data_IF_384526379814
#
_entry.id   IF_384526379814
#
_cell.length_a   1.000
_cell.length_b   1.000
_cell.length_c   1.000
_cell.angle_alpha   90.00
_cell.angle_beta   90.00
_cell.angle_gamma   90.00
#
_symmetry.space_group_name_H-M   'P 1'
#
loop_
_entity.id
_entity.type
_entity.pdbx_description
1 polymer ?
#
# COMPACT_ATOMS: atom_id res chain seq x y z
N UNK A 1 -13.96 11.22 24.04
CA UNK A 1 -13.55 10.30 22.95
C UNK A 1 -13.91 9.57 22.85
N UNK A 2 -13.76 8.53 23.27
CA UNK A 2 -14.54 6.92 23.19
C UNK A 2 -15.95 7.22 22.88
N UNK A 3 -16.62 7.77 23.81
CA UNK A 3 -18.20 8.21 23.53
C UNK A 3 -18.66 8.25 21.92
N UNK A 4 -18.08 9.33 21.49
CA UNK A 4 -17.31 9.86 20.09
C UNK A 4 -17.34 9.31 18.97
N UNK A 5 -16.86 8.08 19.16
CA UNK A 5 -15.59 7.01 18.54
C UNK A 5 -16.59 5.84 18.11
N UNK A 6 -17.89 5.29 19.76
CA UNK A 6 -18.52 4.30 19.28
C UNK A 6 -19.72 5.19 18.64
N UNK A 7 -19.80 6.29 18.45
CA UNK A 7 -21.56 7.19 17.67
C UNK A 7 -20.95 6.83 16.12
N UNK A 8 -19.89 7.01 16.08
CA UNK A 8 -19.29 6.55 14.37
C UNK A 8 -19.75 5.28 13.90
N UNK A 9 -19.97 4.23 14.29
CA UNK A 9 -20.46 3.22 14.29
C UNK A 9 -22.13 3.04 14.09
N UNK A 10 -22.66 4.15 14.54
CA UNK A 10 -23.63 3.66 13.99
C UNK A 10 -24.50 5.35 13.06
N UNK A 11 -24.30 5.64 12.07
CA UNK A 11 -23.99 7.01 10.80
C UNK A 11 -25.42 7.38 10.94
N UNK A 12 -25.82 8.40 11.32
CA UNK A 12 -27.34 9.51 11.34
C UNK A 12 -26.84 10.57 11.08
N UNK A 13 -28.19 11.32 10.44
CA UNK A 13 -27.85 12.92 10.43
C UNK A 13 -27.84 13.57 11.98
N UNK A 14 -29.07 12.54 13.32
CA UNK A 14 -28.54 13.57 13.98
C UNK A 14 -27.47 13.15 14.85
N UNK A 15 -26.51 11.59 15.17
CA UNK A 15 -25.57 11.60 15.27
C UNK A 15 -23.92 12.17 14.83
N UNK A 16 -23.97 13.08 13.70
CA UNK A 16 -23.51 14.15 13.24
C UNK A 16 -23.36 15.11 13.59
N UNK A 17 -24.69 15.51 13.62
CA UNK A 17 -24.81 17.07 14.36
C UNK A 17 -24.59 16.85 15.74
N UNK A 18 -25.07 15.91 16.69
CA UNK A 18 -24.93 15.82 18.18
C UNK A 18 -23.19 15.77 18.23
N UNK A 19 -22.28 15.25 17.67
CA UNK A 19 -20.91 15.03 17.56
C UNK A 19 -20.49 16.48 17.09
N UNK A 20 -20.91 17.27 16.35
CA UNK A 20 -20.53 18.72 15.97
C UNK A 20 -20.85 19.36 17.43
N UNK A 21 -21.73 19.14 18.11
CA UNK A 21 -21.95 20.36 19.12
C UNK A 21 -21.43 20.02 20.16
N UNK A 22 -21.09 18.51 20.37
CA UNK A 22 -20.82 18.02 21.52
C UNK A 22 -18.75 18.79 21.44
N UNK A 23 -18.23 18.52 20.10
CA UNK A 23 -16.75 19.14 19.91
C UNK A 23 -16.84 20.88 19.92
N UNK A 24 -18.02 21.54 19.79
CA UNK A 24 -17.95 23.14 20.09
C UNK A 24 -18.03 23.27 20.88
N UNK A 25 -18.75 22.02 22.39
CA UNK A 25 -18.74 22.69 23.48
C UNK A 25 -17.78 22.27 24.46
N UNK A 26 -16.84 20.89 23.91
CA UNK A 26 -15.70 20.39 25.08
C UNK A 26 -13.95 21.28 24.23
N UNK A 27 -14.20 22.40 24.53
CA UNK A 27 -12.80 22.97 24.11
C UNK A 27 -11.68 22.40 24.65
N UNK A 28 -11.68 22.27 25.80
CA UNK A 28 -9.93 21.85 26.61
C UNK A 28 -9.51 20.16 26.05
N UNK A 29 -10.50 19.15 25.28
CA UNK A 29 -10.19 18.48 24.73
C UNK A 29 -10.57 17.86 22.87
N UNK A 30 -10.49 19.14 22.83
CA UNK A 30 -10.97 19.37 21.39
C UNK A 30 -9.81 18.25 20.68
N UNK A 31 -8.73 18.82 20.41
CA UNK A 31 -7.67 18.37 19.34
C UNK A 31 -7.69 16.87 19.35
N UNK A 32 -7.36 16.58 20.61
CA UNK A 32 -7.43 14.70 21.08
C UNK A 32 -8.76 14.13 20.32
N UNK A 33 -9.74 14.49 20.50
CA UNK A 33 -11.51 13.99 20.30
C UNK A 33 -11.12 14.49 18.78
N UNK A 34 -11.05 15.14 18.35
CA UNK A 34 -11.10 15.69 16.76
C UNK A 34 -9.68 14.38 15.90
N UNK A 35 -8.54 14.13 16.57
CA UNK A 35 -8.08 13.51 16.20
C UNK A 35 -8.62 11.45 15.87
N UNK A 36 -9.20 11.50 17.41
CA UNK A 36 -9.79 10.05 17.70
C UNK A 36 -10.80 9.93 16.38
N UNK A 37 -11.65 10.95 16.26
CA UNK A 37 -13.04 10.99 15.18
C UNK A 37 -12.31 10.63 14.01
N UNK A 38 -10.98 11.44 13.68
CA UNK A 38 -10.75 11.04 12.31
C UNK A 38 -10.39 10.30 12.05
N UNK A 39 -9.16 9.18 12.60
CA UNK A 39 -8.82 7.86 12.96
C UNK A 39 -9.97 6.64 12.80
N UNK A 40 -10.85 7.22 13.25
CA UNK A 40 -12.38 6.27 13.60
C UNK A 40 -13.07 6.09 11.92
N UNK A 41 -13.35 7.33 11.85
CA UNK A 41 -13.55 7.61 10.73
C UNK A 41 -12.76 7.07 9.20
N UNK A 42 -11.44 7.31 9.52
CA UNK A 42 -10.83 6.32 8.26
C UNK A 42 -10.82 4.74 8.17
N UNK A 43 -10.96 4.00 9.73
CA UNK A 43 -10.92 2.70 10.28
C UNK A 43 -12.69 2.10 9.81
N UNK A 44 -13.71 3.03 9.77
CA UNK A 44 -15.08 2.86 9.16
C UNK A 44 -15.40 2.75 7.64
N UNK A 45 -14.28 3.74 7.02
CA UNK A 45 -14.15 3.91 5.48
C UNK A 45 -13.94 2.87 4.58
N UNK A 46 -13.07 1.79 4.94
CA UNK A 46 -12.25 0.63 4.19
C UNK A 46 -13.50 -0.06 4.16
N UNK A 47 -14.78 -0.82 4.87
CA UNK A 47 -15.35 -1.93 5.02
C UNK A 47 -16.71 -1.09 4.42
N UNK A 48 -17.64 -0.17 4.73
CA UNK A 48 -18.57 -0.08 4.05
C UNK A 48 -19.02 1.62 3.22
N UNK A 49 -20.44 1.22 2.57
CA UNK A 49 -21.14 2.29 1.64
C UNK A 49 -21.62 3.39 2.58
N UNK A 50 -20.58 3.70 3.44
CA UNK A 50 -21.25 4.66 4.23
C UNK A 50 -20.15 6.13 4.23
N UNK A 51 -20.09 6.26 3.38
CA UNK A 51 -18.97 7.72 2.67
C UNK A 51 -19.06 8.81 3.26
N UNK A 52 -20.66 8.98 2.89
CA UNK A 52 -20.96 10.19 3.09
C UNK A 52 -20.96 10.70 4.26
N UNK A 53 -21.44 9.67 5.50
CA UNK A 53 -21.55 10.22 6.81
C UNK A 53 -19.74 10.48 7.20
N UNK A 54 -18.88 9.47 6.75
CA UNK A 54 -17.68 10.13 7.52
C UNK A 54 -17.17 11.14 6.72
N UNK A 55 -17.88 11.39 5.39
CA UNK A 55 -17.33 12.47 4.86
C UNK A 55 -17.65 13.98 5.25
N UNK A 56 -18.72 14.01 6.13
CA UNK A 56 -19.22 15.07 6.79
C UNK A 56 -19.11 15.07 8.31
N UNK A 57 -18.30 13.95 9.01
CA UNK A 57 -17.20 13.96 10.41
C UNK A 57 -16.33 14.64 10.24
N UNK A 58 -15.56 14.23 9.01
CA UNK A 58 -13.90 14.81 8.29
C UNK A 58 -14.54 16.20 8.25
N UNK A 59 -15.61 16.68 7.50
CA UNK A 59 -15.58 18.29 7.23
C UNK A 59 -16.16 19.36 8.59
N UNK A 60 -16.41 18.38 9.27
CA UNK A 60 -16.80 18.81 10.52
C UNK A 60 -15.21 19.44 11.26
N UNK A 61 -14.78 18.48 11.48
CA UNK A 61 -12.87 18.27 11.74
C UNK A 61 -12.07 19.02 11.04
N UNK A 62 -12.34 18.78 9.97
CA UNK A 62 -11.73 20.22 9.17
C UNK A 62 -11.71 21.54 9.43
N UNK A 63 -13.45 21.99 9.29
CA UNK A 63 -13.62 23.12 10.08
C UNK A 63 -13.15 23.79 11.34
N UNK A 64 -13.01 22.83 12.56
CA UNK A 64 -12.66 23.14 13.71
C UNK A 64 -10.75 23.16 13.45
N UNK A 65 -10.26 22.31 12.93
CA UNK A 65 -8.55 22.54 12.80
C UNK A 65 -7.83 22.37 10.92
N UNK A 66 -8.32 23.27 10.63
CA UNK A 66 -8.33 23.47 9.01
C UNK A 66 -6.69 23.65 8.28
N UNK A 67 -5.72 23.80 9.17
CA UNK A 67 -4.49 23.34 8.92
C UNK A 67 -3.54 21.85 9.38
N UNK A 68 -4.78 21.60 10.18
CA UNK A 68 -4.27 20.42 10.52
C UNK A 68 -3.26 19.43 9.93
N UNK A 69 -2.82 18.81 9.56
CA UNK A 69 -1.48 18.23 8.54
C UNK A 69 -2.29 16.70 8.69
N UNK A 70 -2.32 15.90 9.76
CA UNK A 70 -2.84 14.78 10.22
C UNK A 70 -4.64 14.74 9.76
N UNK A 71 -5.46 15.91 10.18
CA UNK A 71 -6.46 15.77 9.80
C UNK A 71 -6.76 15.86 8.30
N UNK A 72 -6.20 16.75 7.48
CA UNK A 72 -5.69 16.83 5.89
C UNK A 72 -5.41 15.39 5.22
N UNK A 73 -4.10 14.66 6.19
CA UNK A 73 -4.18 13.03 5.88
C UNK A 73 -4.84 12.47 5.11
N UNK A 74 -6.04 12.20 6.42
CA UNK A 74 -7.37 11.46 6.61
C UNK A 74 -8.23 11.90 5.83
N UNK A 75 -8.57 12.85 5.65
CA UNK A 75 -9.22 13.57 4.41
C UNK A 75 -9.23 13.11 3.46
N UNK A 76 -7.60 12.98 3.03
CA UNK A 76 -7.17 12.43 1.44
C UNK A 76 -7.43 10.83 1.70
N UNK A 77 -7.31 10.41 2.41
CA UNK A 77 -7.02 9.03 2.17
C UNK A 77 -8.71 8.43 1.80
N UNK A 78 -9.53 9.11 2.57
CA UNK A 78 -11.00 8.66 2.95
C UNK A 78 -11.76 9.24 1.76
N UNK A 79 -11.21 10.24 0.86
CA UNK A 79 -11.31 10.20 -0.40
C UNK A 79 -10.74 9.48 -1.66
N UNK A 80 -9.33 9.40 -1.59
CA UNK A 80 -8.82 8.47 -2.22
C UNK A 80 -9.36 7.24 -2.29
N UNK A 81 -9.60 6.48 -0.86
CA UNK A 81 -10.42 5.52 -0.96
C UNK A 81 -11.76 5.06 -1.78
N UNK A 82 -12.55 6.64 -1.52
CA UNK A 82 -13.89 6.86 -2.13
C UNK A 82 -13.91 7.18 -3.37
N UNK A 83 -12.41 7.09 -4.53
CA UNK A 83 -12.85 7.15 -5.59
C UNK A 83 -13.01 9.18 -6.14
N UNK A 84 -12.90 9.54 -4.80
CA UNK A 84 -13.00 11.26 -4.93
C UNK A 84 -11.32 11.54 -5.60
N UNK A 85 -11.07 11.60 -6.40
CA UNK A 85 -10.07 11.71 -6.54
C UNK A 85 -9.59 13.08 -6.55
N UNK A 86 -10.68 13.65 -7.54
CA UNK A 86 -10.05 15.65 -7.34
C UNK A 86 -10.22 16.55 -5.94
N UNK A 87 -11.01 16.11 -4.72
CA UNK A 87 -11.20 16.25 -3.81
C UNK A 87 -10.10 15.96 -3.31
N UNK A 88 -9.63 14.79 -3.39
CA UNK A 88 -8.31 14.10 -2.40
C UNK A 88 -6.95 14.95 -3.49
N UNK A 89 -7.08 15.63 -4.50
CA UNK A 89 -5.63 16.47 -4.88
C UNK A 89 -5.99 17.64 -4.28
N UNK A 90 -7.05 18.11 -4.29
CA UNK A 90 -7.57 19.47 -3.54
C UNK A 90 -6.67 19.32 -2.06
N UNK A 91 -7.04 18.51 -0.82
CA UNK A 91 -6.60 18.50 0.43
C UNK A 91 -5.25 17.92 0.44
N UNK A 92 -4.85 17.03 -0.59
CA UNK A 92 -3.52 16.57 -0.39
C UNK A 92 -2.32 18.00 -0.54
N UNK A 93 -2.89 18.91 -1.85
CA UNK A 93 -1.76 20.07 -2.17
C UNK A 93 -2.08 21.53 -0.81
N UNK A 94 -3.42 21.43 0.17
CA UNK A 94 -3.22 22.39 1.09
C UNK A 94 -2.34 21.46 2.29
N UNK A 95 -2.81 19.96 2.32
CA UNK A 95 -1.49 19.54 3.00
C UNK A 95 -0.25 19.42 3.27
N UNK A 96 0.07 19.68 2.04
CA UNK A 96 1.69 20.12 1.50
C UNK A 96 1.94 21.91 1.43
N UNK A 97 0.82 22.57 1.63
CA UNK A 97 1.28 23.98 1.53
C UNK A 97 1.11 24.39 3.00
N UNK A 98 0.93 23.82 4.12
CA UNK A 98 0.63 24.01 5.69
C UNK A 98 1.77 22.97 6.33
N UNK A 99 2.62 21.89 5.26
CA UNK A 99 3.68 21.49 5.88
C UNK A 99 4.71 22.20 5.75
N UNK A 100 5.39 22.43 7.50
CA UNK A 100 6.60 23.64 7.44
C UNK A 100 8.00 22.50 7.89
N UNK A 101 7.92 21.45 8.09
CA UNK A 101 8.62 20.46 8.11
C UNK A 101 9.51 19.82 7.08
N UNK A 102 10.58 19.57 6.73
CA UNK A 102 11.31 18.40 5.57
C UNK A 102 10.15 17.32 5.72
N UNK A 103 10.51 16.53 7.07
CA UNK A 103 9.50 14.73 7.61
C UNK A 103 8.08 15.53 6.90
N UNK A 104 7.48 16.25 7.17
CA UNK A 104 6.11 16.33 7.65
C UNK A 104 5.54 17.17 5.66
N UNK A 105 6.92 17.89 4.75
CA UNK A 105 6.86 18.08 3.66
C UNK A 105 7.06 16.39 2.72
N UNK A 106 7.87 15.76 3.45
CA UNK A 106 7.65 14.23 2.35
C UNK A 106 6.87 13.47 2.54
N UNK A 107 6.32 13.61 3.52
CA UNK A 107 4.75 12.67 3.49
C UNK A 107 3.61 13.53 2.97
N UNK A 108 3.44 14.57 3.08
CA UNK A 108 2.22 15.25 2.03
C UNK A 108 2.94 15.32 0.87
N UNK A 109 3.83 15.44 0.51
CA UNK A 109 4.81 15.41 -1.02
C UNK A 109 3.91 13.70 -2.00
N UNK A 110 4.43 12.68 -0.72
CA UNK A 110 3.71 11.11 -1.35
C UNK A 110 2.53 11.14 -1.14
N UNK A 111 1.87 11.64 -0.55
CA UNK A 111 0.26 11.56 -0.41
C UNK A 111 -0.06 12.54 -1.86
N UNK A 112 -0.04 13.48 -2.29
CA UNK A 112 -0.21 14.07 -3.22
C UNK A 112 0.27 13.04 -4.62
N UNK A 113 1.21 12.86 -4.39
CA UNK A 113 1.70 12.21 -5.68
C UNK A 113 1.01 10.92 -6.11
N UNK A 114 0.73 10.20 -4.16
CA UNK A 114 0.11 8.60 -4.64
C UNK A 114 -1.63 9.18 -5.84
N UNK A 115 -1.73 9.82 -5.03
CA UNK A 115 -3.38 10.34 -5.74
C UNK A 115 -3.24 10.67 -6.41
N UNK A 116 -2.18 11.11 -7.11
CA UNK A 116 -2.31 11.97 -8.51
C UNK A 116 -2.20 10.73 -9.86
N UNK A 117 -1.04 9.83 -9.32
CA UNK A 117 -0.74 8.64 -10.04
C UNK A 117 -1.75 7.50 -9.90
N UNK A 118 -2.81 7.10 -9.12
CA UNK A 118 -3.34 6.84 -8.90
C UNK A 118 -5.12 7.43 -9.69
N UNK A 119 -5.00 8.34 -9.73
CA UNK A 119 -6.09 9.45 -10.67
C UNK A 119 -5.86 9.24 -12.44
N UNK A 120 -4.37 8.60 -12.86
CA UNK A 120 -3.85 9.21 -13.62
C UNK A 120 -3.09 10.39 -14.21
N UNK A 121 -3.41 11.33 -13.03
CA UNK A 121 -2.36 12.93 -13.68
C UNK A 121 -1.29 12.48 -13.64
N UNK A 122 -0.63 11.73 -14.43
CA UNK A 122 1.04 12.06 -15.07
C UNK A 122 1.38 13.15 -15.16
N UNK A 123 0.90 14.41 -16.26
CA UNK A 123 1.21 14.94 -16.12
C UNK A 123 1.29 16.44 -15.11
N UNK A 124 0.54 16.41 -13.62
CA UNK A 124 1.06 16.93 -12.64
C UNK A 124 2.01 16.60 -11.58
N UNK A 125 1.73 14.68 -11.38
CA UNK A 125 3.08 13.90 -11.09
C UNK A 125 4.09 13.84 -11.32
N UNK A 126 4.77 13.99 -12.82
CA UNK A 126 6.13 13.92 -13.33
C UNK A 126 6.42 14.83 -12.56
N UNK A 127 6.42 16.28 -12.63
CA UNK A 127 7.75 17.20 -12.01
C UNK A 127 7.51 17.05 -9.90
N UNK A 128 6.78 16.62 -9.84
CA UNK A 128 6.56 16.57 -8.61
C UNK A 128 7.20 15.13 -7.52
N UNK A 129 7.48 13.83 -8.91
CA UNK A 129 8.36 13.02 -8.58
C UNK A 129 9.44 13.35 -8.34
N UNK A 130 10.30 14.14 -9.27
CA UNK A 130 11.80 14.44 -9.04
C UNK A 130 11.58 15.53 -7.84
N UNK A 131 10.78 16.31 -7.34
CA UNK A 131 10.62 17.64 -6.18
C UNK A 131 10.65 16.35 -5.36
N UNK A 132 10.04 14.88 -5.08
CA UNK A 132 10.34 14.46 -3.64
C UNK A 132 11.41 13.60 -3.62
N UNK A 133 11.80 13.09 -4.86
CA UNK A 133 13.55 12.39 -5.09
C UNK A 133 14.50 13.52 -3.89
N UNK A 134 14.65 14.29 -4.35
CA UNK A 134 15.13 15.77 -3.74
C UNK A 134 15.06 15.90 -2.21
N UNK A 135 13.26 15.68 -1.92
CA UNK A 135 13.33 16.01 -0.64
C UNK A 135 14.00 14.45 0.23
N UNK A 136 13.81 13.57 -0.55
CA UNK A 136 14.33 12.28 0.66
C UNK A 136 15.95 12.84 0.46
N UNK A 137 16.83 12.92 -0.75
CA UNK A 137 18.13 13.69 -0.53
C UNK A 137 18.19 14.51 0.60
N UNK A 138 17.57 15.29 0.58
CA UNK A 138 18.25 16.61 1.41
C UNK A 138 17.65 16.26 3.52
N UNK A 139 16.34 14.75 2.87
CA UNK A 139 16.54 14.00 4.52
C UNK A 139 17.69 13.27 4.74
N UNK A 140 18.45 12.42 4.01
CA UNK A 140 19.62 12.20 4.06
C UNK A 140 20.86 12.84 4.71
N UNK A 141 20.73 14.40 3.66
CA UNK A 141 22.02 14.86 4.22
C UNK A 141 21.89 15.83 5.29
N UNK A 142 20.80 16.04 6.17
CA UNK A 142 19.99 17.13 6.99
C UNK A 142 20.07 15.82 8.12
N UNK A 143 20.78 16.14 9.42
CA UNK A 143 20.73 15.25 10.36
C UNK A 143 19.56 15.80 11.52
N UNK A 144 18.78 15.15 11.21
CA UNK A 144 17.58 15.42 12.17
C UNK A 144 17.31 15.35 13.24
N UNK A 145 18.22 15.72 14.18
CA UNK A 145 17.96 15.50 15.82
C UNK A 145 17.03 14.63 16.60
N UNK A 146 15.90 15.46 15.93
CA UNK A 146 14.50 14.53 16.72
C UNK A 146 13.60 14.76 16.05
N UNK A 147 13.36 13.36 14.90
CA UNK A 147 12.63 12.61 14.12
C UNK A 147 11.17 12.83 15.01
N UNK A 148 9.77 13.58 14.95
CA UNK A 148 8.79 13.01 15.97
C UNK A 148 8.51 11.41 15.30
N UNK A 149 7.94 10.75 15.99
CA UNK A 149 7.73 9.08 15.82
C UNK A 149 6.71 8.72 14.63
N UNK A 150 5.50 9.65 14.21
CA UNK A 150 4.98 9.47 13.53
C UNK A 150 5.11 10.20 11.90
N UNK A 151 6.39 10.98 12.49
CA UNK A 151 7.01 11.20 10.35
C UNK A 151 7.83 10.62 10.21
N UNK A 152 8.45 9.98 11.07
CA UNK A 152 9.69 8.90 10.01
C UNK A 152 9.07 7.46 9.51
N UNK A 153 8.02 7.29 10.38
CA UNK A 153 6.47 5.91 9.52
C UNK A 153 6.76 6.47 7.87
N UNK A 154 6.03 8.02 7.76
CA UNK A 154 5.70 8.13 6.50
C UNK A 154 6.98 8.56 5.87
N UNK A 155 7.99 8.57 6.10
CA UNK A 155 9.03 8.67 5.20
C UNK A 155 9.52 7.35 4.57
N UNK A 156 9.93 5.90 5.34
CA UNK A 156 10.33 5.07 4.75
C UNK A 156 9.25 4.55 3.81
N UNK A 157 8.28 4.76 3.86
CA UNK A 157 6.94 4.38 2.90
C UNK A 157 6.93 5.21 1.40
N UNK A 158 7.56 6.18 1.85
CA UNK A 158 7.44 7.42 0.73
C UNK A 158 8.28 7.29 -0.23
N UNK A 159 9.28 6.37 0.02
CA UNK A 159 10.56 5.87 -1.22
C UNK A 159 9.74 4.59 -1.98
N UNK A 160 8.47 4.06 -1.74
CA UNK A 160 7.95 3.32 -2.59
C UNK A 160 7.88 3.85 -4.24
N UNK A 161 7.76 4.87 -4.29
CA UNK A 161 7.59 5.99 -5.32
C UNK A 161 8.94 6.55 -6.19
N UNK A 162 9.79 5.83 -5.68
CA UNK A 162 11.42 6.01 -6.21
C UNK A 162 11.32 5.63 -7.53
N UNK A 163 10.99 4.33 -8.02
CA UNK A 163 10.90 3.88 -8.86
C UNK A 163 10.06 3.84 -10.29
N UNK A 164 9.08 5.17 -9.73
CA UNK A 164 8.43 5.83 -10.59
C UNK A 164 8.98 7.59 -11.43
N UNK A 165 10.15 7.69 -10.79
CA UNK A 165 11.05 9.13 -11.62
C UNK A 165 11.99 8.44 -12.29
N UNK A 166 12.56 7.05 -12.69
CA UNK A 166 13.29 7.10 -13.44
C UNK A 166 13.69 5.83 -13.72
N UNK A 167 13.91 4.55 -14.77
CA UNK A 167 14.51 3.32 -14.40
C UNK A 167 16.29 3.51 -14.26
N UNK A 168 16.15 3.63 -13.06
CA UNK A 168 17.58 3.81 -12.18
C UNK A 168 17.42 3.20 -10.78
N UNK A 169 17.16 2.16 -10.82
CA UNK A 169 17.33 1.01 -9.50
C UNK A 169 18.54 0.73 -8.56
N UNK A 170 19.48 1.46 -8.91
CA UNK A 170 20.97 1.63 -8.56
C UNK A 170 21.24 2.76 -7.50
N UNK A 171 20.35 3.67 -8.33
CA UNK A 171 20.19 5.06 -7.56
C UNK A 171 19.51 5.10 -6.59
N UNK A 172 18.09 4.36 -6.55
CA UNK A 172 17.00 4.19 -6.10
C UNK A 172 16.93 3.53 -4.78
N UNK A 173 17.54 2.39 -4.88
CA UNK A 173 17.93 1.52 -4.08
C UNK A 173 19.01 2.35 -3.12
N UNK A 174 20.11 2.83 -3.32
CA UNK A 174 20.91 3.49 -2.26
C UNK A 174 19.83 4.44 -1.57
N UNK A 175 19.37 5.49 -2.24
CA UNK A 175 18.64 6.25 -1.38
C UNK A 175 17.90 5.43 -0.53
N UNK A 176 16.75 4.39 -0.77
CA UNK A 176 15.56 3.51 0.30
C UNK A 176 16.70 2.49 1.44
N UNK A 177 17.73 2.56 0.67
CA UNK A 177 18.71 1.46 1.82
C UNK A 177 19.07 2.44 2.73
N UNK A 178 19.42 3.27 2.56
CA UNK A 178 19.86 5.08 3.70
C UNK A 178 19.01 5.24 4.47
N UNK A 179 17.58 5.41 3.64
CA UNK A 179 16.35 5.33 4.38
C UNK A 179 16.07 4.48 5.89
N UNK A 180 16.05 3.52 5.18
CA UNK A 180 15.66 2.26 6.51
C UNK A 180 16.66 2.06 6.99
N UNK A 181 18.41 2.34 6.83
CA UNK A 181 18.93 1.79 7.91
C UNK A 181 18.67 3.12 9.07
N UNK A 182 18.59 4.70 8.67
CA UNK A 182 18.11 5.38 9.55
C UNK A 182 16.62 5.59 10.40
N UNK A 183 15.96 4.78 9.90
CA UNK A 183 14.61 4.29 10.04
C UNK A 183 15.08 3.30 11.36
N UNK A 184 15.38 2.45 10.82
CA UNK A 184 16.12 1.10 12.07
C UNK A 184 17.09 1.88 13.30
N UNK A 185 17.62 2.69 13.15
CA UNK A 185 18.53 3.80 13.75
C UNK A 185 17.72 3.86 15.47
N UNK A 186 16.63 4.52 14.60
CA UNK A 186 15.69 5.55 15.41
C UNK A 186 14.59 4.32 15.93
N UNK A 187 14.36 3.37 15.54
CA UNK A 187 13.29 2.35 16.05
C UNK A 187 14.10 1.31 17.16
N UNK A 188 15.64 1.14 16.82
CA UNK A 188 16.41 0.66 18.00
C UNK A 188 16.65 1.32 19.47
N UNK A 189 16.45 3.17 18.89
CA UNK A 189 16.53 3.54 20.07
C UNK A 189 15.67 3.43 20.88
N UNK A 190 14.14 3.38 20.81
CA UNK A 190 13.14 3.17 21.43
C UNK A 190 13.25 1.40 22.06
N UNK A 191 13.22 0.78 21.16
CA UNK A 191 13.38 -0.67 21.61
C UNK A 191 14.39 -1.48 22.78
N UNK A 192 15.26 -0.23 22.57
CA UNK A 192 16.39 -0.37 23.70
C UNK A 192 15.45 -0.04 25.09
N UNK A 193 15.56 1.27 24.86
CA UNK A 193 14.15 1.19 26.60
C UNK A 193 12.93 0.30 26.82
N UNK A 194 12.42 -0.98 25.81
CA UNK A 194 11.89 -2.02 26.24
C UNK A 194 12.33 -3.56 26.36
N UNK A 195 14.09 -3.25 26.89
CA UNK A 195 14.94 -4.60 27.00
C UNK A 195 14.71 -5.20 25.82
N UNK A 196 14.23 -5.33 24.75
CA UNK A 196 13.78 -6.39 23.69
C UNK A 196 15.03 -6.65 22.60
N UNK A 197 15.29 -7.90 23.44
CA UNK A 197 17.11 -8.59 22.60
C UNK A 197 16.76 -8.88 21.22
N UNK A 198 17.24 -9.38 20.17
CA UNK A 198 16.69 -10.00 19.06
C UNK A 198 16.81 -11.38 18.66
N UNK A 199 15.77 -12.43 18.05
CA UNK A 199 15.39 -13.12 18.20
C UNK A 199 17.07 -14.18 18.08
N UNK A 200 17.30 -15.45 18.55
CA UNK A 200 18.44 -16.29 18.83
C UNK A 200 17.72 -17.23 18.36
N UNK A 201 18.91 -18.05 16.97
CA UNK A 201 18.21 -19.42 16.37
C UNK A 201 18.95 -20.43 18.06
N UNK A 202 17.49 -21.19 18.16
CA UNK A 202 17.90 -22.15 19.43
C UNK A 202 17.38 -23.32 18.47
N UNK A 203 18.37 -23.74 18.33
CA UNK A 203 18.94 -25.45 17.69
C UNK A 203 17.78 -26.96 18.58
N UNK A 204 16.99 -27.19 18.39
CA UNK A 204 16.10 -28.34 19.04
C UNK A 204 14.26 -28.31 18.66
N UNK A 205 14.51 -27.85 17.16
CA UNK A 205 13.06 -28.62 16.12
C UNK A 205 13.34 -29.27 15.45
N UNK A 206 12.86 -30.89 14.99
CA UNK A 206 13.31 -31.05 13.59
C UNK A 206 11.88 -30.55 12.91
N UNK A 207 11.03 -29.70 13.22
CA UNK A 207 10.08 -28.99 12.74
C UNK A 207 10.55 -27.56 12.43
N UNK A 208 10.71 -27.05 11.30
CA UNK A 208 10.85 -25.68 10.83
C UNK A 208 9.51 -24.63 11.47
N UNK A 209 9.32 -23.78 11.90
CA UNK A 209 8.34 -22.68 12.20
C UNK A 209 8.34 -21.79 11.05
N UNK A 210 7.46 -21.81 10.50
CA UNK A 210 7.39 -20.46 9.29
C UNK A 210 6.36 -19.40 9.89
N UNK A 211 6.61 -17.88 9.56
CA UNK A 211 5.65 -17.61 10.02
C UNK A 211 4.99 -16.44 8.66
N UNK A 212 4.35 -16.52 8.32
CA UNK A 212 3.61 -15.35 7.42
C UNK A 212 3.12 -14.10 7.83
N UNK A 213 3.61 -12.57 7.71
CA UNK A 213 3.00 -11.39 8.10
C UNK A 213 3.03 -10.32 7.05
N UNK A 214 1.36 -10.33 6.85
CA UNK A 214 0.50 -9.33 6.11
C UNK A 214 -0.15 -9.07 6.08
N UNK A 215 -1.07 -7.69 5.67
CA UNK A 215 -2.28 -7.29 5.70
C UNK A 215 -2.50 -7.76 4.14
N UNK A 216 -2.39 -8.30 3.26
CA UNK A 216 -2.78 -8.98 1.59
C UNK A 216 -3.50 -9.72 1.58
N UNK A 217 -3.02 -11.18 3.00
CA UNK A 217 -3.63 -12.33 2.64
C UNK A 217 -5.33 -12.51 2.91
N UNK A 218 -5.95 -11.90 1.83
CA UNK A 218 -7.09 -11.85 1.37
C UNK A 218 -7.63 -11.44 0.32
N UNK A 219 -8.74 -11.26 -0.37
CA UNK A 219 -9.14 -11.23 -1.74
C UNK A 219 -8.51 -9.65 -2.28
N UNK A 220 -7.13 -10.48 -2.23
CA UNK A 220 -6.01 -9.50 -2.54
C UNK A 220 -5.01 -10.28 -3.43
N UNK A 221 -4.11 -8.85 -4.44
CA UNK A 221 -3.35 -9.83 -5.40
C UNK A 221 -2.10 -10.87 -5.08
N UNK A 222 -1.91 -10.68 -3.36
CA UNK A 222 -0.85 -10.73 -2.89
C UNK A 222 -1.45 -12.28 -2.45
N UNK A 223 -2.78 -12.50 -2.11
CA UNK A 223 -3.40 -13.20 -1.32
C UNK A 223 -3.71 -14.71 -2.37
N UNK A 224 -3.74 -14.02 -3.74
CA UNK A 224 -4.20 -15.18 -4.60
C UNK A 224 -3.09 -15.41 -5.29
N UNK A 225 -1.81 -14.58 -5.18
CA UNK A 225 -0.65 -14.92 -6.13
C UNK A 225 0.51 -16.12 -4.97
N UNK A 226 -0.11 -15.82 -3.58
CA UNK A 226 0.88 -16.96 -2.27
C UNK A 226 -0.17 -17.80 -1.88
N UNK A 227 -1.19 -18.07 -2.02
CA UNK A 227 -2.35 -18.49 -1.02
C UNK A 227 -2.44 -20.43 -1.43
N UNK A 228 -1.62 -20.60 -2.49
CA UNK A 228 -1.28 -22.36 -3.07
C UNK A 228 0.02 -22.56 -2.04
N UNK A 229 0.82 -21.67 -1.39
CA UNK A 229 2.07 -22.44 -0.46
C UNK A 229 1.28 -23.24 0.64
N UNK A 230 0.54 -21.80 1.22
CA UNK A 230 -0.50 -22.82 2.55
C UNK A 230 -1.03 -24.20 2.14
N UNK A 231 -1.57 -24.70 0.97
CA UNK A 231 -1.46 -26.08 0.84
C UNK A 231 -0.68 -26.75 0.61
N UNK A 232 0.14 -26.47 0.25
CA UNK A 232 1.66 -27.41 -0.45
C UNK A 232 2.67 -27.43 0.27
N UNK A 233 2.51 -26.54 1.67
CA UNK A 233 3.88 -26.99 2.64
C UNK A 233 4.00 -28.70 3.25
N UNK A 234 4.55 -29.03 3.36
CA UNK A 234 4.88 -29.93 3.82
C UNK A 234 4.89 -30.46 5.25
N UNK A 235 3.90 -30.73 6.09
CA UNK A 235 3.52 -30.61 6.96
C UNK A 235 4.40 -31.46 8.74
N UNK A 236 4.71 -32.22 7.65
CA UNK A 236 6.23 -33.02 8.70
C UNK A 236 7.22 -32.54 9.04
N UNK A 237 7.38 -31.85 7.92
CA UNK A 237 9.00 -30.85 8.08
C UNK A 237 9.05 -28.83 8.63
N UNK A 238 7.73 -29.01 8.28
CA UNK A 238 7.00 -27.30 8.93
C UNK A 238 5.58 -26.78 9.50
N UNK A 239 5.91 -26.10 10.57
CA UNK A 239 4.63 -25.62 10.91
C UNK A 239 4.40 -23.89 10.69
N UNK A 240 2.90 -23.92 10.38
CA UNK A 240 2.91 -22.43 9.12
C UNK A 240 2.12 -21.80 10.49
N UNK A 241 2.55 -20.48 10.66
CA UNK A 241 1.56 -19.74 11.56
C UNK A 241 1.37 -18.09 10.79
N UNK A 242 0.40 -18.02 10.61
CA UNK A 242 -0.19 -16.45 10.03
C UNK A 242 -1.00 -15.13 10.73
N UNK A 243 0.08 -14.63 10.01
CA UNK A 243 -0.18 -13.11 11.06
C UNK A 243 -0.49 -12.11 10.65
N UNK A 244 -1.95 -12.04 10.43
CA UNK A 244 -2.22 -10.92 9.65
C UNK A 244 -2.43 -9.77 10.55
N UNK A 245 -2.77 -8.34 9.24
CA UNK A 245 -2.67 -7.01 9.70
C UNK A 245 -3.80 -6.32 9.17
N UNK A 246 -4.53 -5.51 9.80
CA UNK A 246 -6.01 -4.75 9.94
C UNK A 246 -6.83 -6.10 8.82
N UNK A 247 -6.93 -7.00 9.27
CA UNK A 247 -7.87 -7.94 8.47
C UNK A 247 -9.23 -8.01 8.95
N UNK A 248 -9.97 -8.13 8.32
CA UNK A 248 -11.42 -8.99 8.70
C UNK A 248 -11.34 -10.54 8.68
N UNK A 249 -11.48 -11.01 10.21
CA UNK A 249 -11.23 -12.86 10.31
C UNK A 249 -12.38 -13.58 9.38
N UNK A 250 -13.57 -12.58 8.97
CA UNK A 250 -15.24 -12.96 8.43
C UNK A 250 -14.45 -13.17 6.73
N UNK A 251 -13.38 -12.49 6.50
CA UNK A 251 -13.07 -12.36 4.60
C UNK A 251 -12.92 -14.00 4.41
N UNK A 252 -13.77 -14.62 3.57
CA UNK A 252 -13.84 -15.53 3.41
C UNK A 252 -12.95 -16.42 2.69
N UNK A 253 -11.81 -15.65 1.85
CA UNK A 253 -10.97 -16.16 0.90
C UNK A 253 -9.17 -16.02 2.30
N UNK A 254 -9.47 -15.12 3.77
CA UNK A 254 -8.59 -15.66 4.53
C UNK A 254 -8.77 -16.82 5.20
N UNK A 255 -10.58 -16.89 5.76
CA UNK A 255 -10.81 -18.07 6.30
C UNK A 255 -10.37 -19.43 5.65
N UNK A 256 -10.71 -19.50 4.22
CA UNK A 256 -10.68 -20.71 3.62
C UNK A 256 -8.62 -21.41 3.34
N UNK A 257 -8.40 -20.14 3.00
CA UNK A 257 -7.04 -20.28 2.32
C UNK A 257 -5.69 -20.04 3.47
N UNK A 258 -5.65 -19.47 4.09
CA UNK A 258 -4.87 -19.04 5.33
C UNK A 258 -5.36 -19.40 6.64
N UNK A 259 -6.23 -18.87 7.45
CA UNK A 259 -6.88 -19.44 8.61
C UNK A 259 -6.73 -20.67 8.99
N UNK A 260 -7.69 -22.13 7.60
CA UNK A 260 -7.69 -23.09 8.03
C UNK A 260 -6.93 -23.65 7.39
N UNK A 261 -5.74 -23.21 7.09
CA UNK A 261 -4.80 -23.87 6.30
C UNK A 261 -3.12 -24.27 7.45
N UNK A 262 -3.63 -22.72 8.56
CA UNK A 262 -2.27 -22.36 9.27
C UNK A 262 -2.54 -23.86 10.65
N UNK A 263 -1.06 -23.62 11.29
CA UNK A 263 -1.47 -24.64 12.47
C UNK A 263 -1.83 -23.51 13.74
N UNK A 264 -1.42 -22.08 13.66
CA UNK A 264 -2.13 -20.77 14.26
C UNK A 264 -1.83 -19.73 13.27
N UNK A 265 -3.13 -19.08 13.38
CA UNK A 265 -3.78 -17.24 12.48
C UNK A 265 -3.96 -16.35 13.52
N UNK A 266 -4.02 -15.52 13.29
CA UNK A 266 -3.99 -14.61 14.16
C UNK A 266 -4.31 -13.21 13.01
N UNK A 267 -5.43 -12.27 13.55
CA UNK A 267 -5.78 -11.04 12.84
C UNK A 267 -5.29 -9.70 14.40
N UNK A 268 -4.65 -9.35 13.55
CA UNK A 268 -4.62 -7.70 14.45
C UNK A 268 -4.57 -6.62 13.79
N UNK A 269 -4.54 -5.88 14.71
CA UNK A 269 -4.66 -4.34 14.04
C UNK A 269 -3.56 -3.40 13.84
N UNK A 270 -3.32 -2.49 14.20
CA UNK A 270 -1.48 -2.29 13.77
C UNK A 270 -0.85 -1.64 15.31
N UNK A 271 -0.80 -2.69 15.39
CA UNK A 271 0.12 -2.60 16.96
C UNK A 271 1.21 -3.46 16.77
N UNK A 272 2.04 -2.78 16.46
CA UNK A 272 3.77 -3.77 16.03
C UNK A 272 4.49 -4.73 17.26
N UNK A 273 4.24 -4.09 18.18
CA UNK A 273 4.47 -4.59 19.40
C UNK A 273 3.66 -5.65 19.92
N UNK A 274 2.60 -5.54 20.10
CA UNK A 274 1.73 -7.09 20.12
C UNK A 274 2.01 -7.76 19.19
N UNK A 275 1.81 -8.13 17.67
CA UNK A 275 2.42 -8.58 16.37
C UNK A 275 3.97 -9.33 16.89
N UNK A 276 4.88 -8.43 17.45
CA UNK A 276 6.11 -8.87 17.45
C UNK A 276 6.15 -9.61 18.82
N UNK A 277 5.12 -9.50 19.74
CA UNK A 277 5.39 -10.36 21.05
C UNK A 277 5.15 -12.07 20.65
N UNK A 278 3.77 -11.98 19.47
CA UNK A 278 3.17 -13.28 19.41
C UNK A 278 4.28 -14.06 18.36
N UNK A 279 4.86 -13.35 17.46
CA UNK A 279 5.54 -13.77 16.58
C UNK A 279 7.08 -14.42 17.74
N UNK A 280 7.25 -13.61 19.04
CA UNK A 280 8.72 -14.39 19.03
C UNK A 280 8.08 -15.63 20.24
N UNK A 281 6.76 -15.66 21.20
CA UNK A 281 5.65 -16.05 21.24
C UNK A 281 5.86 -17.77 20.90
N UNK A 282 5.23 -17.78 19.58
CA UNK A 282 5.12 -19.15 19.16
C UNK A 282 6.81 -19.61 18.23
N UNK A 283 8.16 -18.48 18.60
CA UNK A 283 9.16 -19.11 18.43
C UNK A 283 9.40 -19.54 16.38
N UNK A 284 8.76 -18.06 15.75
CA UNK A 284 9.17 -18.54 14.49
C UNK A 284 10.80 -18.44 14.36
N UNK A 285 11.09 -19.47 13.08
CA UNK A 285 12.26 -19.69 13.02
C UNK A 285 12.64 -19.06 11.63
N UNK A 286 11.62 -18.41 10.69
CA UNK A 286 11.57 -17.98 9.26
C UNK A 286 10.09 -17.05 9.35
N UNK A 287 10.49 -15.68 9.61
CA UNK A 287 9.31 -14.69 9.28
C UNK A 287 9.38 -14.46 7.67
N UNK A 288 8.56 -14.27 7.07
CA UNK A 288 7.85 -14.48 5.74
C UNK A 288 7.15 -12.70 5.79
N UNK A 289 7.80 -12.22 5.12
CA UNK A 289 7.02 -10.57 5.08
C UNK A 289 6.14 -10.17 3.44
N UNK A 290 4.95 -10.19 3.61
CA UNK A 290 4.46 -10.18 2.45
C UNK A 290 3.74 -8.65 1.79
N UNK A 291 4.45 -7.89 2.99
CA UNK A 291 4.20 -6.30 2.57
C UNK A 291 4.94 -5.51 2.04
N UNK A 292 6.18 -5.45 2.31
CA UNK A 292 7.58 -4.92 2.13
C UNK A 292 7.08 -3.20 3.08
N UNK A 293 7.38 -2.46 1.92
CA UNK A 293 7.32 -1.05 2.36
C UNK A 293 6.11 -0.33 2.23
N UNK A 294 5.13 -1.43 1.98
CA UNK A 294 3.64 -0.28 1.66
C UNK A 294 2.29 -0.36 3.03
N UNK A 295 3.69 -1.11 4.08
CA UNK A 295 2.58 -0.89 5.61
C UNK A 295 3.49 -0.68 6.62
N UNK A 296 3.26 0.57 6.91
CA UNK A 296 4.81 0.50 8.36
C UNK A 296 4.73 -0.04 9.36
N UNK A 297 3.84 -0.82 9.61
CA UNK A 297 3.02 -1.61 10.99
C UNK A 297 4.33 -3.00 11.12
N UNK A 298 3.93 -3.17 9.40
CA UNK A 298 5.19 -4.43 8.99
C UNK A 298 6.58 -4.37 8.83
N UNK A 299 6.95 -2.36 8.86
CA UNK A 299 8.38 -2.62 8.62
C UNK A 299 9.08 -2.08 10.28
N UNK A 300 7.99 -1.79 11.09
CA UNK A 300 8.02 -1.89 12.68
C UNK A 300 8.41 -3.41 13.18
N UNK A 301 7.66 -4.33 12.84
CA UNK A 301 8.14 -5.66 12.98
C UNK A 301 9.13 -6.24 12.77
N UNK A 302 9.61 -5.65 11.25
CA UNK A 302 10.38 -6.47 10.67
C UNK A 302 11.94 -6.00 11.36
N UNK A 303 11.77 -4.36 11.73
CA UNK A 303 13.01 -3.97 12.27
C UNK A 303 13.27 -4.23 14.18
N UNK A 304 12.06 -4.55 14.52
CA UNK A 304 12.43 -5.01 16.09
C UNK A 304 12.96 -6.81 15.49
N UNK A 305 12.88 -7.36 14.47
CA UNK A 305 13.63 -8.51 14.44
C UNK A 305 12.79 -9.95 14.92
N UNK A 306 11.54 -10.20 15.22
CA UNK A 306 11.28 -11.19 16.29
C UNK A 306 11.67 -12.69 16.02
N UNK A 307 12.37 -12.85 14.51
CA UNK A 307 12.85 -14.27 14.06
C UNK A 307 13.81 -13.71 13.60
N UNK A 308 14.80 -15.37 14.18
CA UNK A 308 16.34 -15.52 13.39
C UNK A 308 16.60 -14.89 11.93
N UNK A 309 15.62 -15.66 11.15
CA UNK A 309 15.64 -15.43 9.60
C UNK A 309 14.16 -14.70 9.16
N UNK A 310 14.59 -13.59 8.39
CA UNK A 310 13.45 -12.81 7.52
C UNK A 310 14.04 -12.77 6.86
N UNK A 311 12.36 -12.58 5.80
CA UNK A 311 12.51 -12.61 4.06
C UNK A 311 11.53 -11.82 3.73
N UNK A 312 11.86 -10.86 2.79
CA UNK A 312 10.80 -9.90 1.84
C UNK A 312 10.55 -10.90 -0.02
N UNK A 313 8.67 -11.15 0.68
CA UNK A 313 8.20 -11.70 -0.41
C UNK A 313 7.41 -10.80 -0.84
N UNK A 314 6.62 -11.30 -1.99
CA UNK A 314 5.96 -11.00 -3.14
C UNK A 314 5.25 -9.45 -3.03
N UNK A 315 4.90 -8.70 -1.84
CA UNK A 315 3.99 -7.35 -1.76
C UNK A 315 4.44 -6.45 -2.30
N UNK A 316 6.19 -6.22 -2.30
CA UNK A 316 6.36 -5.25 -3.26
C UNK A 316 7.79 -5.26 -3.52
N UNK A 317 9.10 -4.31 -3.69
CA UNK A 317 10.06 -4.33 -3.81
C UNK A 317 10.99 -4.83 -2.74
N UNK A 318 12.18 -5.22 -1.91
CA UNK A 318 12.90 -5.27 -0.93
C UNK A 318 12.90 -4.23 -0.29
N UNK A 319 13.15 -4.51 1.23
CA UNK A 319 12.44 -3.13 2.30
C UNK A 319 13.98 -2.46 2.57
N UNK A 320 15.09 -3.13 2.10
CA UNK A 320 16.30 -1.94 2.91
C UNK A 320 16.24 -1.71 4.11
N UNK A 321 15.87 -2.89 4.97
CA UNK A 321 16.56 -2.81 6.08
C UNK A 321 17.20 -4.32 6.44
N UNK A 322 18.41 -3.32 6.97
CA UNK A 322 19.73 -4.21 7.74
C UNK A 322 19.31 -5.56 8.52
N UNK A 323 17.71 -5.46 8.98
CA UNK A 323 16.96 -6.87 9.72
C UNK A 323 16.38 -7.86 9.03
N UNK A 324 16.05 -7.36 8.04
CA UNK A 324 15.70 -8.27 6.85
C UNK A 324 17.17 -9.06 6.28
N UNK A 325 17.31 -10.39 6.21
CA UNK A 325 18.06 -11.27 5.98
C UNK A 325 18.33 -11.50 4.21
N UNK A 326 17.10 -11.76 3.81
CA UNK A 326 16.83 -12.04 1.93
C UNK A 326 15.66 -11.45 1.71
N UNK A 327 15.92 -11.35 0.12
CA UNK A 327 14.40 -10.92 -0.81
C UNK A 327 14.73 -12.11 -1.66
N UNK A 328 13.22 -12.46 -1.93
CA UNK A 328 12.82 -13.57 -2.98
C UNK A 328 12.75 -13.12 -4.34
N UNK A 329 13.56 -13.37 -5.34
CA UNK A 329 13.17 -13.10 -6.53
C UNK A 329 13.42 -14.43 -7.58
N UNK A 330 13.74 -13.82 -8.46
CA UNK A 330 13.96 -14.82 -9.96
C UNK A 330 14.72 -13.79 -11.05
N UNK A 331 15.20 -14.73 -11.99
CA UNK A 331 16.24 -13.96 -12.56
C UNK A 331 15.58 -13.60 -13.98
N UNK A 332 14.20 -13.22 -14.09
CA UNK A 332 13.13 -12.63 -15.21
C UNK A 332 12.97 -11.22 -14.68
N UNK A 333 13.33 -11.19 -13.08
CA UNK A 333 12.50 -10.14 -12.48
C UNK A 333 13.67 -9.02 -12.40
N UNK A 334 14.74 -9.50 -11.47
CA UNK A 334 15.91 -8.55 -11.62
C UNK A 334 17.32 -9.51 -12.04
N UNK A 335 17.96 -8.67 -12.54
CA UNK A 335 19.30 -8.56 -13.14
C UNK A 335 20.73 -9.76 -12.64
N UNK A 336 21.48 -10.01 -13.40
CA UNK A 336 22.20 -10.23 -12.39
C UNK A 336 23.08 -10.36 -11.15
N UNK A 337 23.61 -8.25 -12.00
CA UNK A 337 24.25 -7.65 -10.71
C UNK A 337 22.99 -6.67 -10.20
N UNK A 338 22.02 -7.62 -9.79
CA UNK A 338 21.42 -6.64 -8.48
C UNK A 338 21.88 -6.62 -7.76
N UNK A 339 22.40 -7.68 -7.04
CA UNK A 339 22.94 -7.74 -5.84
C UNK A 339 23.77 -6.44 -5.53
N UNK A 340 24.29 -5.67 -6.09
CA UNK A 340 25.59 -4.83 -5.91
C UNK A 340 24.59 -3.50 -5.10
N UNK A 341 23.22 -3.34 -5.26
CA UNK A 341 22.54 -2.16 -4.70
C UNK A 341 20.87 -3.16 -3.73
N UNK A 342 21.14 -4.46 -3.50
CA UNK A 342 20.28 -4.59 -2.61
C UNK A 342 20.63 -4.53 -1.23
N UNK A 343 20.18 -4.52 -0.07
CA UNK A 343 20.99 -4.61 1.35
C UNK A 343 20.49 -6.48 1.52
N UNK A 344 19.52 -6.49 1.44
CA UNK A 344 18.84 -8.39 1.41
C UNK A 344 19.85 -8.90 0.08
N UNK A 345 20.30 -10.27 0.92
CA UNK A 345 20.76 -11.45 0.47
C UNK A 345 19.57 -11.60 -1.08
N UNK A 346 19.96 -11.86 -2.02
CA UNK A 346 18.87 -11.90 -3.04
C UNK A 346 18.67 -13.41 -3.01
N UNK A 347 17.95 -13.99 -2.58
CA UNK A 347 17.92 -15.85 -2.71
C UNK A 347 16.58 -15.79 -4.51
N UNK A 348 17.74 -16.37 -5.34
CA UNK A 348 17.04 -16.62 -6.74
C UNK A 348 16.00 -18.17 -6.33
N UNK A 349 15.00 -18.09 -6.95
CA UNK A 349 14.34 -19.25 -7.13
C UNK A 349 14.32 -19.53 -8.62
N UNK A 350 14.06 -21.01 -8.68
CA UNK A 350 14.59 -21.52 -10.19
C UNK A 350 13.94 -21.14 -10.87
N UNK A 351 12.73 -20.89 -10.84
CA UNK A 351 11.53 -20.91 -12.37
C UNK A 351 10.57 -19.59 -11.74
N UNK A 352 10.03 -19.09 -10.68
CA UNK A 352 9.03 -18.60 -10.30
C UNK A 352 9.21 -18.37 -9.20
N UNK A 353 8.61 -16.87 -8.51
CA UNK A 353 8.32 -16.61 -7.15
C UNK A 353 7.20 -16.50 -6.96
N UNK A 354 6.28 -16.93 -7.71
CA UNK A 354 4.62 -16.84 -7.46
C UNK A 354 3.98 -18.29 -7.23
N UNK A 355 3.29 -18.29 -5.95
CA UNK A 355 2.97 -19.71 -5.55
C UNK A 355 1.37 -19.70 -6.47
N UNK A 356 1.50 -20.28 -7.36
CA UNK A 356 -0.05 -20.16 -8.26
C UNK A 356 -0.14 -21.55 -8.58
N UNK A 357 -1.00 -21.83 -8.66
CA UNK A 357 -1.90 -23.70 -8.81
C UNK A 357 -3.25 -23.56 -9.61
N UNK A 358 -3.67 -22.73 -10.26
CA UNK A 358 -4.90 -22.14 -11.00
C UNK A 358 -5.51 -21.22 -10.02
N UNK A 359 -6.67 -20.60 -10.47
CA UNK A 359 -7.83 -19.78 -10.20
C UNK A 359 -9.12 -20.22 -10.53
N UNK A 360 -9.98 -19.51 -9.79
CA UNK A 360 -11.36 -19.98 -9.71
C UNK A 360 -11.73 -18.70 -10.83
N UNK A 361 -12.40 -19.24 -11.95
CA UNK A 361 -13.00 -18.96 -12.97
C UNK A 361 -14.52 -18.23 -12.78
N UNK A 362 -14.62 -17.23 -12.68
CA UNK A 362 -16.33 -16.72 -12.93
C UNK A 362 -16.90 -17.17 -14.35
N UNK A 363 -18.07 -16.97 -14.28
CA UNK A 363 -18.79 -16.73 -15.93
C UNK A 363 -18.45 -15.44 -16.52
N UNK A 364 -18.40 -15.15 -17.55
CA UNK A 364 -18.42 -14.04 -18.41
C UNK A 364 -19.85 -13.18 -18.08
N UNK A 365 -19.59 -11.92 -17.85
CA UNK A 365 -20.78 -11.44 -17.78
C UNK A 365 -20.89 -9.92 -18.90
N UNK A 366 -19.65 -9.63 -19.75
CA UNK A 366 -19.58 -8.94 -20.28
C UNK A 366 -18.96 -9.34 -21.75
N UNK A 367 -19.97 -9.11 -23.10
CA UNK A 367 -19.58 -9.67 -24.48
C UNK A 367 -19.71 -9.07 -25.32
N UNK A 368 -18.84 -9.38 -26.26
CA UNK A 368 -18.31 -8.39 -27.52
C UNK A 368 -19.44 -7.04 -28.08
N UNK A 369 -20.47 -8.19 -28.16
CA UNK A 369 -21.60 -6.96 -28.47
C UNK A 369 -22.52 -6.32 -27.76
N UNK A 370 -22.14 -6.24 -26.19
CA UNK A 370 -22.31 -5.20 -25.21
C UNK A 370 -21.57 -3.99 -25.35
N UNK A 371 -20.31 -4.21 -25.95
CA UNK A 371 -19.13 -3.40 -26.11
C UNK A 371 -19.53 -2.86 -27.54
N UNK A 372 -20.33 -2.86 -28.30
CA UNK A 372 -19.85 -2.78 -29.94
C UNK A 372 -18.67 -3.00 -30.47
N UNK A 373 -18.33 -3.88 -30.27
CA UNK A 373 -17.14 -4.82 -31.16
C UNK A 373 -17.39 -6.03 -31.58
N UNK A 374 -16.84 -6.00 -32.93
CA UNK A 374 -16.90 -7.20 -33.68
C UNK A 374 -16.34 -8.46 -33.13
N UNK A 375 -17.03 -9.51 -33.47
CA UNK A 375 -16.53 -11.23 -33.86
C UNK A 375 -15.06 -11.53 -33.74
N UNK A 376 -14.74 -10.12 -35.15
CA UNK A 376 -13.45 -10.25 -35.51
C UNK A 376 -12.19 -9.87 -35.11
N UNK A 377 -12.79 -8.68 -34.46
CA UNK A 377 -11.60 -7.50 -34.39
C UNK A 377 -11.06 -8.10 -33.09
N UNK A 378 -9.44 -7.93 -33.36
CA UNK A 378 -8.86 -8.03 -31.86
C UNK A 378 -8.65 -7.28 -30.71
N UNK A 379 -9.19 -7.73 -29.46
CA UNK A 379 -9.02 -7.14 -28.54
C UNK A 379 -7.96 -7.22 -27.66
N UNK A 380 -7.52 -5.95 -27.30
CA UNK A 380 -6.30 -5.83 -26.01
C UNK A 380 -6.93 -5.13 -24.81
N UNK A 381 -6.29 -6.01 -23.68
CA UNK A 381 -6.56 -5.94 -22.42
C UNK A 381 -5.47 -5.12 -21.50
N UNK A 382 -6.09 -4.02 -21.34
CA UNK A 382 -5.20 -3.09 -19.89
C UNK A 382 -5.74 -2.98 -18.55
N UNK A 383 -5.94 -4.08 -17.34
CA UNK A 383 -6.34 -3.87 -15.86
C UNK A 383 -5.13 -3.46 -15.21
N UNK A 384 -4.68 -2.16 -15.23
CA UNK A 384 -3.22 -1.75 -14.98
C UNK A 384 -4.45 -0.59 -13.90
N UNK A 385 -3.41 -0.11 -12.80
CA UNK A 385 -3.73 1.24 -11.60
C UNK A 385 -3.29 2.32 -12.68
N UNK A 386 -3.80 3.57 -12.53
CA UNK A 386 -3.83 4.82 -12.86
C UNK A 386 -2.30 4.80 -12.78
N UNK A 387 -1.46 4.49 -11.50
CA UNK A 387 0.12 4.51 -11.61
C UNK A 387 0.96 4.06 -12.38
N UNK A 388 0.31 2.98 -13.20
CA UNK A 388 0.99 2.37 -14.30
C UNK A 388 0.47 2.62 -15.49
N UNK A 389 -0.16 3.88 -15.91
CA UNK A 389 -0.83 4.18 -17.02
C UNK A 389 0.76 5.53 -17.20
N UNK A 390 1.89 5.04 -17.63
CA UNK A 390 2.47 6.55 -17.82
C UNK A 390 2.31 5.98 -19.44
N UNK A 391 2.28 8.10 -19.81
CA UNK A 391 2.12 8.32 -21.15
C UNK A 391 2.79 7.83 -21.71
N UNK A 392 4.43 7.66 -22.15
CA UNK A 392 4.72 6.80 -22.65
C UNK A 392 4.09 5.34 -23.17
N UNK A 393 3.86 4.52 -21.94
CA UNK A 393 3.44 2.93 -22.43
C UNK A 393 1.54 3.55 -22.93
N UNK A 394 0.91 4.39 -22.50
CA UNK A 394 -0.31 4.79 -23.51
C UNK A 394 0.32 5.04 -24.54
N UNK A 395 1.16 5.80 -25.36
CA UNK A 395 1.45 6.18 -26.35
C UNK A 395 1.82 4.91 -27.30
N UNK A 396 2.88 3.95 -26.93
CA UNK A 396 3.04 2.79 -27.55
C UNK A 396 1.51 1.65 -27.69
N UNK A 397 0.90 1.89 -26.40
CA UNK A 397 -0.39 0.97 -26.47
C UNK A 397 -1.40 1.50 -27.84
N UNK A 398 -0.84 2.77 -28.16
CA UNK A 398 -1.44 3.32 -28.99
C UNK A 398 -1.24 3.49 -30.42
N UNK A 399 0.00 2.96 -30.69
CA UNK A 399 0.64 2.88 -31.58
C UNK A 399 0.39 1.56 -32.24
N UNK A 400 0.47 0.11 -31.23
CA UNK A 400 -0.09 -1.02 -31.55
C UNK A 400 -1.66 -0.82 -32.32
N UNK A 401 -2.62 -0.33 -31.27
CA UNK A 401 -3.63 -0.19 -32.16
C UNK A 401 -3.64 -0.11 -33.44
N UNK A 402 -3.07 1.18 -33.83
CA UNK A 402 -2.27 2.11 -35.24
C UNK A 402 -2.33 1.30 -36.03
N UNK A 403 -1.14 0.30 -35.77
CA UNK A 403 -0.41 -1.09 -36.41
C UNK A 403 -1.66 -1.97 -36.89
N UNK A 404 -2.68 -2.15 -35.78
CA UNK A 404 -3.86 -3.04 -36.31
C UNK A 404 -5.16 -2.53 -36.64
N UNK A 405 -5.84 -2.02 -38.02
CA UNK A 405 -6.74 -1.50 -37.79
C UNK A 405 -8.19 -1.87 -37.44
N UNK A 406 -8.23 -3.28 -37.08
CA UNK A 406 -9.60 -3.83 -36.63
C UNK A 406 -9.59 -4.11 -35.03
N UNK A 407 -8.75 -3.29 -34.29
CA UNK A 407 -8.65 -3.81 -32.88
C UNK A 407 -8.87 -3.11 -32.04
N UNK A 408 -9.63 -3.23 -30.88
CA UNK A 408 -10.15 -2.20 -29.33
C UNK A 408 -9.00 -2.59 -28.24
N UNK A 409 -8.91 -1.43 -27.48
CA UNK A 409 -8.35 -1.57 -26.22
C UNK A 409 -9.43 -1.28 -25.57
N UNK A 410 -9.47 -2.44 -24.34
CA UNK A 410 -10.64 -2.52 -23.18
C UNK A 410 -9.57 -1.89 -22.28
N UNK A 411 -10.00 -0.50 -21.26
CA UNK A 411 -9.20 -0.08 -20.03
C UNK A 411 -10.41 -0.72 -18.78
N UNK A 412 -9.48 -1.34 -18.12
CA UNK A 412 -10.40 -1.29 -16.45
C UNK A 412 -9.59 -1.09 -15.27
N UNK A 413 -10.44 -0.91 -13.95
CA UNK A 413 -9.65 -0.35 -12.70
C UNK A 413 -9.81 1.09 -12.39
N UNK A 414 -8.59 1.41 -11.45
CA UNK A 414 -9.08 2.64 -11.25
C UNK A 414 -8.40 3.68 -12.25
N UNK A 415 -7.74 3.62 -13.94
CA UNK A 415 -7.36 3.96 -14.55
C UNK A 415 -8.50 4.14 -16.10
N UNK A 416 -9.78 3.69 -15.34
CA UNK A 416 -10.91 4.46 -15.72
C UNK A 416 -11.77 5.66 -15.48
N UNK A 417 -11.03 6.14 -14.41
CA UNK A 417 -11.75 7.29 -14.41
C UNK A 417 -11.53 8.49 -15.14
N UNK A 418 -12.07 9.45 -14.65
CA UNK A 418 -12.60 10.85 -15.68
C UNK A 418 -10.86 11.28 -16.33
N UNK A 419 -10.31 11.09 -15.25
CA UNK A 419 -8.76 11.68 -15.77
C UNK A 419 -7.23 11.27 -16.26
N UNK A 420 -7.67 9.96 -16.22
CA UNK A 420 -6.95 8.86 -16.62
C UNK A 420 -7.86 8.42 -18.62
N UNK A 421 -9.14 8.14 -18.47
CA UNK A 421 -9.59 8.17 -19.48
C UNK A 421 -9.79 9.67 -20.80
N UNK A 422 -9.41 11.04 -20.14
CA UNK A 422 -9.07 12.04 -20.78
C UNK A 422 -7.30 12.12 -21.31
N UNK A 423 -6.71 11.13 -20.43
CA UNK A 423 -5.39 11.09 -20.97
C UNK A 423 -4.90 10.18 -22.24
N UNK A 424 -6.06 9.21 -21.89
CA UNK A 424 -6.15 7.91 -23.13
C UNK A 424 -6.22 8.61 -24.22
N UNK A 425 -7.91 9.33 -24.07
CA UNK A 425 -8.18 9.82 -25.72
C UNK A 425 -7.44 11.06 -26.48
N UNK A 426 -6.86 11.84 -25.16
CA UNK A 426 -5.89 12.44 -25.83
C UNK A 426 -4.67 11.63 -26.49
N UNK A 427 -4.32 11.00 -25.68
CA UNK A 427 -2.98 10.42 -26.56
C UNK A 427 -3.26 9.47 -27.45
N UNK A 428 -4.76 8.98 -27.99
CA UNK A 428 -4.89 8.58 -28.96
C UNK A 428 -5.27 9.50 -30.53
N UNK A 429 -6.05 10.79 -30.10
CA UNK A 429 -6.03 11.76 -31.05
C UNK A 429 -4.52 12.26 -31.47
N UNK A 430 -3.61 12.26 -30.67
CA UNK A 430 -2.41 12.73 -30.80
C UNK A 430 -1.61 11.45 -31.46
N UNK A 431 -1.71 10.54 -31.33
CA UNK A 431 -1.31 9.25 -32.57
C UNK A 431 -2.21 8.89 -33.99
N UNK A 432 -3.20 9.77 -33.91
CA UNK A 432 -4.24 9.36 -34.74
C UNK A 432 -4.90 8.14 -35.03
N UNK A 433 -4.85 8.05 -33.39
CA UNK A 433 -6.01 6.57 -33.21
C UNK A 433 -7.24 7.19 -33.34
N UNK A 434 -8.55 6.50 -33.40
CA UNK A 434 -9.78 6.80 -32.76
C UNK A 434 -10.13 6.63 -31.54
N UNK A 435 -10.32 7.08 -30.86
CA UNK A 435 -10.58 6.70 -29.09
C UNK A 435 -11.80 6.34 -29.35
N UNK A 436 -12.57 6.43 -29.96
CA UNK A 436 -14.18 4.98 -30.04
C UNK A 436 -13.11 3.55 -30.45
N UNK A 437 -12.05 3.24 -30.07
CA UNK A 437 -11.43 2.02 -30.48
C UNK A 437 -11.02 2.10 -28.97
N UNK A 438 -10.82 2.69 -27.97
CA UNK A 438 -11.25 2.60 -26.60
C UNK A 438 -12.61 2.35 -25.76
N UNK A 439 -12.39 1.38 -24.83
CA UNK A 439 -13.23 0.93 -24.12
C UNK A 439 -13.25 0.91 -22.79
N UNK A 440 -13.37 1.72 -21.84
CA UNK A 440 -13.35 2.03 -20.68
C UNK A 440 -14.70 1.27 -19.52
N UNK A 441 -14.20 0.22 -18.86
CA UNK A 441 -14.75 -0.26 -18.43
C UNK A 441 -15.33 -0.26 -16.60
N UNK A 442 -16.31 -0.04 -15.93
CA UNK A 442 -16.83 0.22 -15.01
C UNK A 442 -15.90 -0.78 -13.97
N UNK A 443 -15.45 -0.50 -12.45
CA UNK A 443 -15.27 -1.38 -11.44
C UNK A 443 -16.02 -2.04 -10.93
N UNK A 444 -16.60 -3.26 -10.83
CA UNK A 444 -17.51 -4.03 -10.40
C UNK A 444 -17.12 -4.16 -9.04
#
# INVERSE_FOLDING_TARGET
AQVLESLCYFPSLFVSEFIHQCLLSFLEHQAHSILTLGKTALLIARPSNQNQFIIKILSICQKLQPTNPVILEIICDVYYISGKYREAINFSSLMYDVSDTLTSKIVASYTRIRILLSAGDWKTAGPLLSRHSQLLENFLNERPDILELSTNQGVLVSAVLLPCVADRPDYFRSIQNQIALKYLEYNRSQLVKIQIKPASIQKQADIIRIGYLGSTLRSHSVGWLSRWLWQYHDRDDFQIFTYCINQDPDDPVYQKWFRDRSDAAYCFGNNADEITAQIRADQVDILIDLDSLTLDTTCQVLAAKPAPIQVSWLGWDATGLPTVDYFMAVRYVLPANAQEYYQEQIWRLPQTYLAVDGFEIGTPTIRREDLNISHKAIVYWSGQRGEKCHPQTIKLQMQILKSVPDSYLLIKGESAGDIAEDLFNKIAIETGVDPDRLRFLDTM
#
